data_IF_895925206232
#
_entry.id   IF_895925206232
#
_cell.length_a   1.000
_cell.length_b   1.000
_cell.length_c   1.000
_cell.angle_alpha   90.00
_cell.angle_beta   90.00
_cell.angle_gamma   90.00
#
_symmetry.space_group_name_H-M   'P 1'
#
loop_
_entity.id
_entity.type
_entity.pdbx_description
1 polymer ?
#
# COMPACT_ATOMS: atom_id res chain seq x y z
N UNK A 1 0.96 -26.61 -16.74
CA UNK A 1 1.46 -24.88 -16.47
C UNK A 1 1.49 -24.52 -17.45
N UNK A 2 1.33 -23.21 -17.35
CA UNK A 2 0.89 -22.27 -18.48
C UNK A 2 2.10 -21.53 -18.07
N UNK A 3 2.64 -20.64 -19.58
CA UNK A 3 3.85 -20.16 -19.68
C UNK A 3 3.15 -18.43 -20.53
N UNK A 4 2.97 -17.52 -19.68
CA UNK A 4 2.83 -16.38 -20.24
C UNK A 4 3.09 -15.68 -20.43
N UNK A 5 3.61 -15.22 -21.98
CA UNK A 5 4.43 -14.28 -22.96
C UNK A 5 4.38 -13.05 -23.13
N UNK A 6 3.07 -12.73 -22.88
CA UNK A 6 2.66 -11.37 -23.48
C UNK A 6 1.03 -10.84 -22.74
N UNK A 7 1.18 -10.18 -22.09
CA UNK A 7 -0.12 -9.12 -21.74
C UNK A 7 -0.41 -8.10 -22.06
N UNK A 8 -1.49 -7.76 -22.64
CA UNK A 8 -2.39 -6.48 -23.13
C UNK A 8 -1.16 -5.88 -24.66
N UNK A 9 -0.99 -6.36 -25.69
CA UNK A 9 -0.02 -6.40 -26.32
C UNK A 9 1.10 -6.10 -26.37
N UNK A 10 1.83 -6.09 -25.50
CA UNK A 10 3.57 -6.47 -25.15
C UNK A 10 4.05 -7.15 -24.54
N UNK A 11 4.97 -7.95 -25.28
CA UNK A 11 5.36 -8.83 -24.83
C UNK A 11 6.62 -8.60 -23.43
N UNK A 12 6.44 -9.97 -22.66
CA UNK A 12 6.91 -10.00 -21.17
C UNK A 12 7.59 -11.17 -20.83
N UNK A 13 8.91 -11.66 -20.30
CA UNK A 13 9.39 -12.25 -19.55
C UNK A 13 8.70 -13.20 -19.39
N UNK A 14 9.21 -14.80 -19.85
CA UNK A 14 7.99 -15.66 -19.54
C UNK A 14 7.98 -16.03 -18.28
N UNK A 15 6.94 -16.02 -17.58
CA UNK A 15 6.29 -16.48 -16.53
C UNK A 15 6.01 -17.69 -16.58
N UNK A 16 5.86 -18.54 -15.29
CA UNK A 16 5.16 -20.03 -15.91
C UNK A 16 4.55 -19.76 -14.34
N UNK A 17 3.26 -19.95 -14.92
CA UNK A 17 2.21 -20.46 -13.60
C UNK A 17 1.31 -21.58 -13.45
N UNK A 18 0.17 -21.85 -12.75
CA UNK A 18 -0.81 -22.37 -12.76
C UNK A 18 -1.97 -21.90 -13.33
N UNK A 19 -2.11 -20.69 -12.74
CA UNK A 19 -3.68 -19.49 -13.06
C UNK A 19 -3.31 -18.58 -13.00
N UNK A 20 -4.24 -17.68 -13.44
CA UNK A 20 -3.94 -16.59 -13.40
C UNK A 20 -5.71 -15.49 -13.69
N UNK A 21 -5.42 -14.74 -13.18
CA UNK A 21 -6.82 -13.60 -13.11
C UNK A 21 -6.59 -12.39 -14.55
N UNK A 22 -7.59 -12.13 -15.40
CA UNK A 22 -7.40 -10.97 -16.74
C UNK A 22 -9.57 -10.58 -16.29
N UNK A 23 -9.70 -9.41 -16.68
CA UNK A 23 -10.64 -8.59 -16.75
C UNK A 23 -11.16 -8.41 -17.83
N UNK A 24 -12.23 -8.04 -18.57
CA UNK A 24 -12.92 -7.70 -19.46
C UNK A 24 -11.87 -6.80 -20.53
N UNK A 25 -11.55 -7.43 -22.03
CA UNK A 25 -10.83 -5.86 -22.15
C UNK A 25 -9.46 -6.69 -22.64
N UNK A 26 -8.83 -7.33 -21.36
CA UNK A 26 -7.23 -7.63 -20.97
C UNK A 26 -7.55 -8.75 -21.98
N UNK A 27 -5.75 -9.45 -22.36
CA UNK A 27 -5.36 -10.15 -23.18
C UNK A 27 -4.46 -10.72 -23.00
N UNK A 28 -3.96 -12.21 -23.20
CA UNK A 28 -2.70 -12.62 -22.53
C UNK A 28 -2.38 -13.85 -23.79
N UNK A 29 -1.44 -14.02 -23.78
CA UNK A 29 -0.62 -15.39 -24.66
C UNK A 29 -0.13 -16.37 -24.16
N UNK A 30 -0.61 -17.34 -24.14
CA UNK A 30 0.13 -18.09 -22.93
C UNK A 30 0.54 -19.30 -24.17
N UNK A 31 2.06 -19.79 -23.57
CA UNK A 31 3.10 -20.72 -24.08
C UNK A 31 2.38 -22.12 -23.14
N UNK A 32 1.67 -23.35 -24.09
CA UNK A 32 1.94 -24.62 -23.70
C UNK A 32 2.29 -25.38 -24.02
N UNK A 33 3.01 -26.70 -23.30
CA UNK A 33 3.82 -27.57 -23.66
C UNK A 33 3.11 -28.80 -22.97
N UNK A 34 2.32 -29.51 -24.01
CA UNK A 34 1.25 -30.52 -23.45
C UNK A 34 2.47 -32.06 -23.39
N UNK A 35 2.08 -32.56 -22.13
CA UNK A 35 2.37 -33.67 -22.08
C UNK A 35 1.25 -35.36 -22.66
N UNK A 36 0.86 -35.27 -21.86
CA UNK A 36 -0.54 -35.96 -21.74
C UNK A 36 -1.65 -36.10 -23.25
N UNK A 37 -2.23 -36.63 -23.12
CA UNK A 37 -3.48 -36.63 -24.61
C UNK A 37 -4.52 -35.35 -24.62
N UNK A 38 -4.78 -35.36 -23.22
CA UNK A 38 -5.81 -34.15 -22.98
C UNK A 38 -5.61 -33.64 -21.61
N UNK A 39 -5.92 -32.32 -21.93
CA UNK A 39 -6.09 -31.51 -20.60
C UNK A 39 -6.90 -30.42 -20.87
N UNK A 40 -7.95 -30.02 -19.31
CA UNK A 40 -8.60 -29.11 -19.43
C UNK A 40 -8.33 -27.92 -19.25
N UNK A 41 -8.49 -26.95 -20.22
CA UNK A 41 -8.69 -25.21 -19.52
C UNK A 41 -9.55 -25.15 -19.14
N UNK A 42 -9.26 -24.41 -17.60
CA UNK A 42 -10.42 -23.71 -16.77
C UNK A 42 -10.57 -22.50 -16.51
N UNK A 43 -11.60 -22.12 -16.62
CA UNK A 43 -11.99 -20.55 -16.58
C UNK A 43 -13.37 -20.69 -15.37
N UNK A 44 -13.27 -20.35 -14.07
CA UNK A 44 -14.10 -19.46 -13.90
C UNK A 44 -14.39 -18.41 -13.40
N UNK A 45 -15.39 -17.63 -12.90
CA UNK A 45 -15.93 -16.80 -12.56
C UNK A 45 -15.05 -16.28 -11.22
N UNK A 46 -15.00 -15.03 -11.28
CA UNK A 46 -14.29 -14.59 -9.62
C UNK A 46 -15.12 -15.32 -8.70
N UNK A 47 -16.79 -14.68 -8.61
CA UNK A 47 -17.70 -14.86 -7.59
C UNK A 47 -17.69 -16.65 -7.18
N UNK A 48 -17.41 -17.60 -8.07
CA UNK A 48 -17.73 -18.86 -8.31
C UNK A 48 -18.59 -19.51 -8.28
N UNK A 49 -19.23 -18.81 -8.65
CA UNK A 49 -20.53 -19.02 -9.65
C UNK A 49 -20.95 -20.15 -10.48
N UNK A 50 -19.79 -19.53 -11.13
CA UNK A 50 -20.21 -20.80 -12.83
C UNK A 50 -18.50 -21.06 -13.39
N UNK A 51 -18.16 -21.26 -14.30
CA UNK A 51 -17.07 -22.15 -15.16
C UNK A 51 -17.39 -21.68 -16.22
N UNK A 52 -16.68 -22.05 -17.58
CA UNK A 52 -15.87 -22.46 -18.59
C UNK A 52 -15.49 -23.19 -18.81
N UNK A 53 -15.01 -24.39 -19.91
CA UNK A 53 -13.83 -25.31 -19.93
C UNK A 53 -13.86 -25.47 -21.48
N UNK A 54 -12.73 -25.49 -21.91
CA UNK A 54 -12.30 -25.93 -23.10
C UNK A 54 -10.92 -27.40 -22.79
N UNK A 55 -11.55 -28.51 -23.58
CA UNK A 55 -10.18 -29.24 -23.86
C UNK A 55 -9.18 -29.38 -24.95
N UNK A 56 -7.96 -29.13 -24.59
CA UNK A 56 -6.60 -28.88 -25.13
C UNK A 56 -6.19 -30.67 -25.43
N UNK A 57 -6.70 -31.34 -25.94
CA UNK A 57 -6.27 -33.01 -26.56
C UNK A 57 -5.83 -33.25 -28.19
N UNK A 58 -4.98 -33.99 -28.75
CA UNK A 58 -4.50 -34.64 -29.46
C UNK A 58 -5.22 -35.40 -30.40
N UNK A 59 -6.69 -35.61 -29.76
CA UNK A 59 -7.43 -36.10 -30.99
C UNK A 59 -9.22 -35.81 -30.52
N UNK A 60 -10.04 -35.83 -31.59
CA UNK A 60 -11.72 -35.61 -31.29
C UNK A 60 -11.83 -36.81 -30.15
N UNK A 61 -12.90 -35.94 -29.30
CA UNK A 61 -13.73 -36.74 -28.25
C UNK A 61 -12.94 -37.54 -26.54
N UNK A 62 -10.90 -36.99 -26.94
CA UNK A 62 -10.70 -37.34 -25.53
C UNK A 62 -11.34 -36.05 -24.42
N UNK A 63 -11.15 -36.46 -23.46
CA UNK A 63 -11.57 -35.65 -22.40
C UNK A 63 -10.58 -36.00 -21.33
N UNK A 64 -10.12 -34.69 -20.33
CA UNK A 64 -9.56 -34.59 -19.15
C UNK A 64 -10.28 -34.43 -17.67
N UNK A 65 -10.12 -34.88 -16.40
CA UNK A 65 -10.20 -34.29 -15.33
C UNK A 65 -10.76 -32.69 -15.58
N UNK A 66 -12.26 -32.50 -14.98
CA UNK A 66 -12.96 -31.50 -14.78
C UNK A 66 -12.31 -30.85 -13.46
N UNK A 67 -11.74 -29.75 -12.90
CA UNK A 67 -11.20 -29.17 -11.55
C UNK A 67 -12.85 -28.87 -10.98
N UNK A 68 -12.80 -28.91 -9.95
CA UNK A 68 -13.84 -28.59 -8.93
C UNK A 68 -13.63 -27.13 -8.90
N UNK A 69 -14.82 -26.32 -9.24
CA UNK A 69 -14.54 -24.63 -8.79
C UNK A 69 -14.52 -24.83 -7.07
N UNK A 70 -13.67 -23.47 -7.03
CA UNK A 70 -13.08 -23.18 -5.90
C UNK A 70 -14.47 -22.48 -4.77
N UNK A 71 -14.04 -22.27 -3.67
CA UNK A 71 -14.94 -22.14 -2.72
C UNK A 71 -14.79 -20.49 -2.44
N UNK A 72 -15.99 -19.58 -2.75
CA UNK A 72 -16.07 -18.07 -2.15
C UNK A 72 -15.26 -17.92 -1.57
N UNK A 73 -14.55 -16.90 -1.55
CA UNK A 73 -14.00 -15.85 -0.23
C UNK A 73 -14.82 -14.80 0.16
N UNK A 74 -14.41 -14.53 1.43
CA UNK A 74 -14.98 -13.28 2.19
C UNK A 74 -13.79 -12.11 1.67
N UNK A 75 -14.25 -10.46 1.07
CA UNK A 75 -13.56 -10.02 1.70
C UNK A 75 -12.91 -9.41 2.90
N UNK A 76 -11.43 -9.18 2.98
CA UNK A 76 -11.39 -8.90 4.47
C UNK A 76 -10.94 -7.15 4.36
N UNK A 77 -11.01 -6.91 5.75
CA UNK A 77 -10.73 -5.29 5.76
C UNK A 77 -9.44 -5.22 4.89
N UNK A 78 -8.34 -6.09 4.60
CA UNK A 78 -7.07 -5.36 4.09
C UNK A 78 -7.49 -5.50 2.57
N UNK A 79 -8.66 -5.90 1.99
CA UNK A 79 -8.88 -6.07 0.89
C UNK A 79 -9.75 -4.39 0.38
N UNK A 80 -10.66 -4.09 1.49
CA UNK A 80 -11.36 -2.75 1.03
C UNK A 80 -10.78 -1.48 1.96
N UNK A 81 -9.45 -1.50 2.92
CA UNK A 81 -9.73 -0.12 3.44
C UNK A 81 -7.92 -0.41 3.19
N UNK A 82 -7.26 -0.70 2.11
CA UNK A 82 -5.97 -0.54 1.89
C UNK A 82 -4.47 -1.02 2.99
N UNK A 83 -3.97 -0.17 2.92
CA UNK A 83 -2.64 -0.24 3.68
C UNK A 83 -3.20 -0.11 5.44
N UNK A 84 -3.28 -1.21 6.35
CA UNK A 84 -4.02 -0.99 8.11
C UNK A 84 -2.00 -0.93 8.66
N UNK A 85 -1.52 -0.31 8.29
CA UNK A 85 -0.25 -0.73 8.80
C UNK A 85 0.12 0.63 9.66
N UNK A 86 -0.47 1.33 10.20
CA UNK A 86 -0.58 2.16 11.32
C UNK A 86 -1.55 1.98 12.51
N UNK A 87 -2.22 1.03 12.09
CA UNK A 87 -2.88 0.81 13.44
C UNK A 87 -2.60 -0.65 14.50
N UNK A 88 -1.64 -1.04 14.23
CA UNK A 88 -0.85 -1.68 14.94
C UNK A 88 -0.31 -1.34 16.57
N UNK A 89 -0.90 -0.37 17.36
CA UNK A 89 -0.64 0.38 18.34
C UNK A 89 -1.30 0.34 19.54
N UNK A 90 -2.37 -0.54 19.51
CA UNK A 90 -3.19 -0.94 20.33
C UNK A 90 -3.84 -1.79 20.76
N UNK A 91 -2.86 -3.05 20.50
CA UNK A 91 -2.77 -4.67 20.73
C UNK A 91 -2.08 -4.82 22.04
N UNK A 92 -2.36 -3.86 23.61
CA UNK A 92 -1.95 -3.36 24.44
C UNK A 92 -2.58 -3.02 25.92
N UNK A 93 -3.84 -3.59 25.88
CA UNK A 93 -4.22 -3.14 27.33
C UNK A 93 -5.61 -4.08 27.42
N UNK A 94 -5.09 -4.76 27.22
CA UNK A 94 -5.77 -6.90 27.85
C UNK A 94 -4.85 -7.57 29.27
N UNK A 95 -5.62 -6.79 30.09
CA UNK A 95 -4.39 -7.32 31.13
C UNK A 95 -4.54 -6.58 32.56
N UNK A 96 -5.85 -5.83 32.74
CA UNK A 96 -6.21 -5.68 34.41
C UNK A 96 -7.14 -5.81 34.93
N UNK A 97 -7.57 -7.36 34.62
CA UNK A 97 -8.44 -8.11 35.47
C UNK A 97 -8.18 -8.60 36.39
N UNK A 98 -8.26 -8.32 37.88
CA UNK A 98 -7.73 -9.01 38.86
C UNK A 98 -6.86 -8.32 40.24
N UNK A 99 -7.57 -7.10 40.73
CA UNK A 99 -7.25 -7.28 42.11
C UNK A 99 -8.27 -6.78 42.88
N UNK A 100 -9.15 -7.66 43.17
CA UNK A 100 -10.61 -7.80 44.15
C UNK A 100 -9.71 -8.03 45.59
N UNK A 101 -10.19 -7.30 46.43
CA UNK A 101 -9.97 -7.57 47.96
C UNK A 101 -8.92 -6.80 48.67
N UNK A 102 -9.01 -5.69 49.55
CA UNK A 102 -8.55 -5.26 50.78
C UNK A 102 -9.96 -4.06 51.16
N UNK A 103 -10.43 -4.36 51.71
CA UNK A 103 -11.46 -3.28 52.38
C UNK A 103 -10.97 -2.79 53.91
N UNK A 104 -11.13 -1.63 53.82
CA UNK A 104 -11.03 -0.80 55.30
C UNK A 104 -9.98 -0.73 55.66
N UNK A 105 -9.70 0.73 55.58
CA UNK A 105 -9.01 1.99 57.17
C UNK A 105 -9.65 3.12 56.57
N UNK A 106 -10.67 3.44 57.75
CA UNK A 106 -11.17 4.80 57.60
C UNK A 106 -10.47 5.68 58.48
N UNK A 107 -10.31 7.14 58.10
CA UNK A 107 -10.49 8.24 59.01
C UNK A 107 -8.58 8.89 59.20
N UNK A 108 -8.72 10.09 58.43
CA UNK A 108 -7.91 10.87 59.14
C UNK A 108 -7.97 12.03 58.55
N UNK A 109 -8.61 13.38 58.39
CA UNK A 109 -8.46 14.40 58.31
C UNK A 109 -7.20 15.43 58.77
N UNK A 110 -7.73 16.57 57.94
CA UNK A 110 -6.99 17.89 59.00
C UNK A 110 -5.16 18.20 57.89
N UNK A 111 -5.30 19.53 57.73
CA UNK A 111 -4.54 20.52 57.59
C UNK A 111 -3.58 20.64 55.84
N UNK A 112 -4.02 21.76 55.04
CA UNK A 112 -4.05 22.68 55.35
C UNK A 112 -2.77 23.78 55.17
N UNK A 113 -2.40 24.12 54.40
CA UNK A 113 -1.30 25.41 53.79
C UNK A 113 0.09 25.14 53.71
N UNK A 114 0.42 25.41 52.62
CA UNK A 114 1.46 25.86 52.08
C UNK A 114 1.12 26.89 50.46
N UNK A 115 0.72 27.90 50.61
CA UNK A 115 1.01 28.79 49.73
C UNK A 115 1.65 29.68 50.10
N UNK A 116 2.94 29.92 48.82
CA UNK A 116 3.89 31.45 49.17
C UNK A 116 5.40 30.41 49.21
N UNK A 117 6.33 30.15 47.79
CA UNK A 117 7.10 30.49 47.80
C UNK A 117 7.74 32.01 46.45
N UNK A 118 7.05 32.68 46.86
CA UNK A 118 7.72 33.57 46.04
C UNK A 118 9.00 34.00 46.35
N UNK A 119 10.26 33.79 46.32
CA UNK A 119 11.42 34.80 46.14
C UNK A 119 11.36 35.80 44.93
N UNK A 120 11.31 36.80 45.20
CA UNK A 120 11.49 38.01 44.21
C UNK A 120 13.63 37.86 44.64
N UNK A 121 14.41 38.04 43.65
CA UNK A 121 15.74 38.20 43.88
C UNK A 121 16.41 37.69 42.91
N UNK A 122 16.47 38.28 41.34
CA UNK A 122 17.58 38.65 40.64
C UNK A 122 17.12 39.67 39.17
N UNK A 123 17.73 41.08 40.14
CA UNK A 123 17.61 42.12 39.28
C UNK A 123 19.22 42.79 39.49
N UNK A 124 19.70 42.61 38.40
CA UNK A 124 20.85 43.51 37.91
C UNK A 124 22.46 42.16 36.95
N UNK A 125 21.92 42.38 36.41
CA UNK A 125 22.56 42.23 35.03
C UNK A 125 23.07 43.04 33.92
N UNK A 126 24.08 43.81 34.50
CA UNK A 126 24.18 44.82 33.67
C UNK A 126 25.13 45.01 32.29
N UNK A 127 24.88 44.73 31.20
CA UNK A 127 25.27 44.92 30.04
C UNK A 127 26.36 45.91 29.68
N UNK A 128 26.08 46.87 30.34
CA UNK A 128 27.06 48.00 29.72
C UNK A 128 28.08 48.58 29.48
N UNK A 129 29.26 47.10 28.92
CA UNK A 129 30.48 46.89 29.02
C UNK A 129 31.26 46.11 28.78
N UNK A 130 30.55 45.58 27.25
CA UNK A 130 31.52 44.95 26.35
C UNK A 130 31.90 45.69 24.90
N UNK A 131 32.70 46.58 25.28
CA UNK A 131 33.61 47.31 24.17
C UNK A 131 34.26 46.49 23.17
N UNK A 132 33.76 46.26 22.16
CA UNK A 132 33.96 45.61 20.70
C UNK A 132 34.32 47.16 19.83
N UNK A 133 35.03 47.52 20.13
CA UNK A 133 35.56 48.58 19.21
C UNK A 133 36.78 48.20 18.70
N UNK A 134 36.91 48.13 17.35
CA UNK A 134 37.21 47.56 16.56
C UNK A 134 37.30 46.64 15.61
N UNK A 135 35.54 46.19 14.83
CA UNK A 135 35.31 45.70 13.70
C UNK A 135 35.29 46.41 12.40
N UNK A 136 36.36 46.79 11.85
CA UNK A 136 36.93 47.60 10.34
C UNK A 136 35.74 46.80 9.22
N UNK A 137 34.56 47.04 9.27
CA UNK A 137 33.49 46.92 8.01
C UNK A 137 34.04 47.21 6.64
N UNK A 138 35.03 47.02 6.19
CA UNK A 138 35.75 47.02 5.19
C UNK A 138 35.42 45.31 4.26
N UNK A 139 34.30 46.36 3.08
CA UNK A 139 33.72 45.72 1.88
C UNK A 139 34.05 44.15 1.69
N UNK A 140 33.73 43.43 2.21
CA UNK A 140 33.79 41.84 1.96
C UNK A 140 32.60 41.35 0.80
N UNK A 141 33.17 41.44 -0.83
CA UNK A 141 32.07 41.07 -1.88
C UNK A 141 32.39 39.68 -1.90
N UNK A 142 31.42 39.20 -1.40
CA UNK A 142 31.06 37.57 -1.64
C UNK A 142 30.86 37.32 -3.11
N UNK A 143 31.73 36.82 -3.94
CA UNK A 143 31.27 36.19 -4.93
C UNK A 143 29.96 34.80 -4.74
N UNK A 144 28.85 35.17 -5.56
CA UNK A 144 28.10 34.48 -5.35
C UNK A 144 28.05 33.41 -6.72
N UNK A 145 28.79 33.80 -7.67
CA UNK A 145 29.40 33.37 -8.95
C UNK A 145 29.35 31.45 -9.16
N UNK A 146 29.11 30.78 -8.01
CA UNK A 146 29.61 29.41 -7.70
C UNK A 146 28.45 28.71 -7.27
N UNK A 147 27.42 29.16 -6.55
CA UNK A 147 25.61 28.55 -5.89
C UNK A 147 25.53 28.24 -7.98
N UNK A 148 25.85 27.36 -8.65
CA UNK A 148 25.28 26.82 -9.63
C UNK A 148 24.82 25.43 -9.07
N UNK A 149 23.46 25.17 -8.43
CA UNK A 149 23.50 23.75 -8.38
C UNK A 149 23.09 23.29 -8.85
N UNK A 150 24.03 22.30 -9.17
CA UNK A 150 24.45 21.56 -9.98
C UNK A 150 23.62 20.22 -9.98
N UNK A 151 23.15 19.73 -10.75
CA UNK A 151 21.97 19.01 -10.89
C UNK A 151 21.50 18.12 -9.72
N UNK A 152 20.42 18.65 -9.12
CA UNK A 152 18.97 17.89 -8.69
C UNK A 152 19.27 16.59 -9.03
N UNK A 153 20.02 15.49 -8.83
CA UNK A 153 19.16 14.11 -8.84
C UNK A 153 17.86 14.26 -8.71
N UNK A 154 17.38 13.47 -9.54
CA UNK A 154 15.80 13.66 -9.68
C UNK A 154 15.30 12.44 -8.63
N UNK A 155 14.88 13.42 -7.99
CA UNK A 155 14.21 13.02 -6.51
C UNK A 155 13.81 11.67 -6.21
N UNK A 156 14.75 10.86 -5.44
CA UNK A 156 14.33 9.37 -5.53
C UNK A 156 13.24 9.34 -4.44
N UNK A 157 12.72 10.32 -4.29
CA UNK A 157 10.91 10.09 -3.55
C UNK A 157 9.93 9.50 -4.58
N UNK A 158 9.82 9.43 -5.65
CA UNK A 158 8.98 9.53 -6.10
C UNK A 158 9.16 7.74 -7.24
N UNK A 159 10.19 6.97 -6.76
CA UNK A 159 10.66 5.80 -7.09
C UNK A 159 9.57 4.60 -6.22
N UNK A 160 9.00 5.39 -4.77
CA UNK A 160 7.86 4.49 -4.29
C UNK A 160 7.13 5.48 -4.12
N UNK A 161 5.74 4.88 -4.24
CA UNK A 161 4.52 6.00 -4.42
C UNK A 161 4.18 6.09 -3.13
N UNK A 162 3.66 7.15 -2.52
CA UNK A 162 3.35 7.43 -1.57
C UNK A 162 2.15 6.85 -0.84
N UNK A 163 1.76 6.27 0.72
CA UNK A 163 0.76 5.44 0.81
C UNK A 163 -0.19 6.67 1.84
N UNK A 164 -0.26 7.29 2.32
CA UNK A 164 -1.00 8.13 2.79
C UNK A 164 -1.67 8.92 1.77
N UNK A 165 -3.40 8.81 1.52
CA UNK A 165 -4.15 9.68 0.26
C UNK A 165 -4.18 10.70 1.08
N UNK A 166 -4.55 11.59 0.00
CA UNK A 166 -5.08 13.38 -0.32
C UNK A 166 -6.57 13.16 -0.78
N UNK A 167 -7.35 13.65 0.62
CA UNK A 167 -8.92 13.52 0.01
C UNK A 167 -9.01 15.10 -0.32
N UNK A 168 -9.50 15.04 -1.52
CA UNK A 168 -10.53 16.03 -1.73
C UNK A 168 -11.66 16.92 -1.21
N UNK A 169 -12.22 18.08 -1.07
CA UNK A 169 -13.27 17.85 -0.33
C UNK A 169 -14.41 17.75 -0.40
N UNK A 170 -15.03 17.07 -2.00
CA UNK A 170 -15.81 16.49 -2.65
C UNK A 170 -16.12 15.01 -2.28
N UNK A 171 -15.21 14.51 -1.68
CA UNK A 171 -15.09 13.39 -1.23
C UNK A 171 -15.64 13.31 0.10
N UNK A 172 -15.81 14.31 0.72
CA UNK A 172 -16.23 14.51 2.12
C UNK A 172 -18.01 14.83 2.18
N UNK A 173 -18.70 13.91 1.77
CA UNK A 173 -20.17 13.55 1.52
C UNK A 173 -20.91 12.10 0.83
N UNK A 174 -22.41 12.70 0.91
CA UNK A 174 -22.99 11.39 0.45
C UNK A 174 -22.99 10.75 -1.20
N UNK A 175 -21.85 11.23 -1.63
CA UNK A 175 -21.86 10.24 -2.75
C UNK A 175 -20.36 9.60 -2.87
N UNK A 176 -19.98 9.40 -1.60
CA UNK A 176 -18.55 8.53 -1.28
C UNK A 176 -19.09 7.74 0.14
N UNK A 177 -19.01 6.47 0.13
CA UNK A 177 -19.30 5.44 0.82
C UNK A 177 -18.36 5.20 1.82
N UNK A 178 -17.07 4.77 1.55
CA UNK A 178 -16.04 5.15 1.91
C UNK A 178 -14.48 5.74 1.72
N UNK A 179 -13.50 5.98 2.31
CA UNK A 179 -12.36 6.49 2.11
C UNK A 179 -11.19 5.57 2.17
N UNK A 180 -10.21 5.12 1.97
CA UNK A 180 -9.08 4.89 2.47
C UNK A 180 -8.05 5.69 2.49
N UNK A 181 -8.01 5.78 3.69
CA UNK A 181 -6.52 6.88 3.77
C UNK A 181 -4.55 6.70 3.96
N UNK A 182 -4.66 5.36 3.74
CA UNK A 182 -3.75 4.54 3.04
C UNK A 182 -3.89 3.47 2.23
N UNK A 183 -3.08 3.81 1.50
CA UNK A 183 -2.90 3.09 -0.12
C UNK A 183 -1.60 2.05 0.37
N UNK A 184 -1.62 1.15 -0.19
CA UNK A 184 -0.95 -0.21 -0.86
C UNK A 184 -0.47 -0.46 -2.05
N UNK A 185 0.86 -1.25 -1.70
CA UNK A 185 1.34 -1.57 -3.03
C UNK A 185 1.25 -2.71 -3.10
N UNK A 186 0.20 -3.38 -4.14
CA UNK A 186 0.14 -5.03 -3.92
C UNK A 186 0.12 -5.53 -5.59
N UNK A 187 1.27 -4.91 -6.10
CA UNK A 187 1.66 -5.79 -7.37
C UNK A 187 1.93 -6.72 -7.21
N UNK A 188 2.50 -7.68 -5.93
CA UNK A 188 3.03 -8.99 -5.84
C UNK A 188 1.59 -9.84 -5.02
N UNK A 189 0.17 -9.15 -4.75
CA UNK A 189 -0.48 -9.71 -4.45
C UNK A 189 -1.75 -10.38 -5.26
N UNK A 190 -1.61 -11.74 -5.46
CA UNK A 190 -2.64 -12.45 -6.76
C UNK A 190 -4.22 -12.18 -6.27
N UNK A 191 -4.89 -11.73 -5.15
CA UNK A 191 -5.76 -11.03 -4.99
C UNK A 191 -6.93 -12.46 -4.58
N UNK A 192 -8.16 -12.00 -3.80
CA UNK A 192 -8.95 -12.68 -3.03
C UNK A 192 -9.28 -13.67 -3.95
N UNK A 193 -9.65 -15.00 -3.35
CA UNK A 193 -9.67 -16.29 -4.27
C UNK A 193 -8.82 -16.90 -4.87
N UNK A 194 -7.64 -16.32 -4.90
CA UNK A 194 -6.11 -16.77 -5.83
C UNK A 194 -5.04 -16.56 -4.10
N UNK A 195 -5.66 -16.51 -3.12
CA UNK A 195 -3.97 -16.67 -2.18
C UNK A 195 -4.36 -18.11 -1.74
N UNK A 196 -3.31 -18.17 -1.00
CA UNK A 196 -3.11 -19.69 -0.21
C UNK A 196 -3.80 -20.74 -0.95
N UNK A 197 -3.99 -21.11 -2.63
CA UNK A 197 -4.89 -22.22 -3.38
C UNK A 197 -3.38 -23.47 -2.94
N UNK A 198 -2.17 -22.62 -2.95
CA UNK A 198 -1.36 -23.81 -3.35
C UNK A 198 -0.92 -23.79 -4.56
N UNK A 199 -1.22 -22.87 -5.75
CA UNK A 199 -0.63 -22.61 -7.07
C UNK A 199 0.10 -21.62 -7.47
N UNK A 200 0.55 -21.59 -7.95
CA UNK A 200 1.57 -20.02 -8.66
C UNK A 200 0.78 -19.53 -9.53
N UNK A 201 0.06 -18.13 -8.66
CA UNK A 201 -0.61 -17.08 -9.26
C UNK A 201 0.24 -16.46 -10.24
N UNK A 202 0.31 -15.59 -11.18
CA UNK A 202 0.34 -14.78 -12.06
C UNK A 202 -0.02 -13.36 -11.56
N UNK A 203 1.26 -12.93 -10.66
CA UNK A 203 0.71 -11.26 -9.94
C UNK A 203 1.04 -10.20 -11.09
N UNK A 204 1.44 -8.91 -10.97
CA UNK A 204 1.55 -8.12 -11.69
C UNK A 204 3.09 -7.26 -11.46
N UNK A 205 3.48 -8.17 -10.09
CA UNK A 205 5.25 -7.70 -10.13
C UNK A 205 5.73 -8.85 -10.75
N UNK A 206 5.33 -9.69 -11.01
CA UNK A 206 5.68 -10.85 -12.45
C UNK A 206 5.35 -10.48 -13.98
N UNK A 207 5.13 -9.30 -13.81
CA UNK A 207 5.14 -8.97 -15.32
C UNK A 207 6.17 -7.41 -15.74
N UNK A 208 7.31 -8.44 -15.88
CA UNK A 208 8.17 -7.36 -16.81
C UNK A 208 8.76 -7.56 -18.30
N UNK A 209 8.66 -6.06 -18.78
CA UNK A 209 8.70 -5.75 -20.27
C UNK A 209 9.86 -6.37 -20.50
N UNK A 210 10.13 -7.01 -21.59
CA UNK A 210 11.41 -7.50 -22.37
C UNK A 210 12.27 -6.80 -22.43
N UNK A 211 13.62 -6.51 -21.85
CA UNK A 211 13.99 -5.85 -21.83
C UNK A 211 14.29 -3.76 -21.19
N UNK A 212 13.58 -4.64 -20.21
CA UNK A 212 13.40 -3.36 -19.63
C UNK A 212 12.10 -2.25 -20.03
N UNK A 213 11.91 -1.07 -19.07
CA UNK A 213 11.20 -0.48 -19.15
C UNK A 213 10.65 0.58 -20.52
N UNK A 214 10.10 0.95 -21.49
CA UNK A 214 9.79 1.26 -22.41
C UNK A 214 10.44 2.51 -22.59
N UNK A 215 9.88 3.32 -21.56
CA UNK A 215 10.47 4.39 -21.28
C UNK A 215 11.93 4.59 -20.09
N UNK A 216 12.57 4.52 -20.32
CA UNK A 216 14.15 4.79 -19.59
C UNK A 216 13.92 5.86 -18.26
N UNK A 217 13.50 7.01 -18.60
CA UNK A 217 13.33 8.66 -17.76
C UNK A 217 12.65 7.88 -15.96
N UNK A 218 12.80 8.40 -15.17
CA UNK A 218 12.85 8.09 -14.35
C UNK A 218 11.04 8.95 -13.66
N UNK A 219 10.15 8.26 -12.96
CA UNK A 219 8.56 9.11 -12.24
C UNK A 219 9.31 10.87 -12.44
N UNK A 220 8.20 11.30 -12.84
CA UNK A 220 8.46 12.83 -13.02
C UNK A 220 7.56 13.78 -11.76
N UNK A 221 6.33 12.92 -12.02
CA UNK A 221 5.11 12.96 -10.96
C UNK A 221 4.73 11.86 -10.28
N UNK A 222 3.97 12.13 -9.23
CA UNK A 222 2.94 10.85 -9.08
C UNK A 222 1.11 11.45 -9.04
N UNK A 223 0.97 10.36 -9.77
CA UNK A 223 -0.81 10.43 -10.01
C UNK A 223 -2.21 9.75 -9.33
N UNK A 224 -2.18 10.44 -8.15
CA UNK A 224 -2.97 9.88 -7.38
C UNK A 224 -4.93 10.08 -7.88
N UNK A 225 -5.63 8.63 -8.13
CA UNK A 225 -6.77 8.60 -8.46
C UNK A 225 -7.62 8.06 -8.13
N UNK A 226 -8.91 8.82 -7.74
CA UNK A 226 -10.01 8.49 -6.01
C UNK A 226 -10.99 7.88 -7.54
N UNK A 227 -11.52 6.60 -7.31
CA UNK A 227 -12.72 6.07 -7.48
C UNK A 227 -13.78 5.67 -6.32
N UNK A 228 -14.11 6.85 -6.52
CA UNK A 228 -15.57 7.01 -5.32
C UNK A 228 -16.50 6.72 -5.96
N UNK A 229 -17.83 5.77 -4.87
CA UNK A 229 -18.87 5.84 -5.02
C UNK A 229 -19.95 5.67 -4.07
N UNK A 230 -21.45 5.74 -3.94
CA UNK A 230 -21.90 5.37 -2.95
C UNK A 230 -23.21 4.09 -3.91
N UNK A 231 -22.97 2.95 -2.91
CA UNK A 231 -23.21 1.68 -3.56
C UNK A 231 -25.14 1.84 -3.06
N UNK A 232 -25.53 2.31 -2.03
CA UNK A 232 -27.21 2.88 -2.03
C UNK A 232 -28.18 3.88 -3.29
N UNK A 233 -26.76 4.27 -3.89
CA UNK A 233 -27.27 5.07 -5.13
C UNK A 233 -28.33 3.98 -6.38
N UNK A 234 -27.42 2.42 -6.57
CA UNK A 234 -27.52 1.56 -7.02
C UNK A 234 -28.31 0.37 -6.54
N UNK A 235 -29.58 -0.29 -5.58
CA UNK A 235 -30.11 -0.72 -5.32
C UNK A 235 -31.51 -0.81 -5.73
#
# INVERSE_FOLDING_TARGET
KLKVIQVDGQNIEPVTVDEFRFGPGETCDVLVEPRDEAYTIFSQSMDRTGYARGTLATRVGLEAPVPAVDKPQWLTMADMMGGMGGMGGMGGMGGMGGMGGMGGMGGMGGMGGMQGMSQAGMQGMDHSSMGMQGMNHGTMAMDHSQHAMGGMKADASLTVPSTKARHAKTEYGATTDMRVDMARTNLDDPGIGLRDTGRRVLTLADQHTIGGPLDKRGPGREVELHLTGNMERYS
#
